data_IF_300723746948
#
_entry.id   IF_300723746948
#
_cell.length_a   1.000
_cell.length_b   1.000
_cell.length_c   1.000
_cell.angle_alpha   90.00
_cell.angle_beta   90.00
_cell.angle_gamma   90.00
#
_symmetry.space_group_name_H-M   'P 1'
#
loop_
_entity.id
_entity.type
_entity.pdbx_description
1 polymer ?
#
# COMPACT_ATOMS: atom_id res chain seq x y z
N UNK A 1 -26.96 19.79 9.06
CA UNK A 1 -26.70 19.54 7.76
C UNK A 1 -25.26 18.45 7.96
N UNK A 2 -25.82 17.27 7.40
CA UNK A 2 -24.84 16.23 7.52
C UNK A 2 -24.19 15.28 6.46
N UNK A 3 -24.23 16.58 5.29
CA UNK A 3 -23.28 15.61 4.33
C UNK A 3 -22.15 16.44 3.74
N UNK A 4 -22.00 17.56 3.94
CA UNK A 4 -20.55 18.37 3.83
C UNK A 4 -19.36 18.45 4.66
N UNK A 5 -19.93 17.11 5.41
CA UNK A 5 -18.31 16.77 6.22
C UNK A 5 -17.64 15.77 5.60
N UNK A 6 -18.52 14.70 4.91
CA UNK A 6 -18.42 13.44 4.33
C UNK A 6 -17.51 14.17 3.23
N UNK A 7 -17.88 14.79 2.26
CA UNK A 7 -17.10 15.37 1.08
C UNK A 7 -16.18 16.26 1.89
N UNK A 8 -15.53 16.84 2.88
CA UNK A 8 -14.49 17.65 3.18
C UNK A 8 -13.55 16.58 3.48
N UNK A 9 -14.00 15.66 4.34
CA UNK A 9 -12.83 14.43 4.32
C UNK A 9 -12.43 13.62 3.43
N UNK A 10 -13.10 13.39 1.95
CA UNK A 10 -12.90 12.83 0.99
C UNK A 10 -11.94 13.53 0.61
N UNK A 11 -12.11 15.00 0.27
CA UNK A 11 -11.48 16.00 -0.78
C UNK A 11 -9.77 16.21 0.63
N UNK A 12 -10.07 16.04 1.84
CA UNK A 12 -8.95 16.22 2.92
C UNK A 12 -7.98 14.65 2.16
N UNK A 13 -8.86 13.26 2.01
CA UNK A 13 -7.70 12.29 1.89
C UNK A 13 -7.19 12.30 0.20
N UNK A 14 -8.29 12.60 -0.92
CA UNK A 14 -7.64 12.49 -1.94
C UNK A 14 -5.98 13.98 -2.37
N UNK A 15 -6.28 14.72 -1.51
CA UNK A 15 -5.60 15.60 -1.48
C UNK A 15 -4.14 15.13 -1.37
N UNK A 16 -4.10 14.83 0.48
CA UNK A 16 -2.74 13.62 0.42
C UNK A 16 -2.84 12.78 -0.43
N UNK A 17 -3.59 11.79 -0.88
CA UNK A 17 -2.90 10.99 -1.67
C UNK A 17 -2.30 11.40 -2.88
N UNK A 18 -2.79 12.75 -3.60
CA UNK A 18 -2.10 13.15 -5.13
C UNK A 18 -0.59 13.56 -4.44
N UNK A 19 -0.72 14.38 -3.39
CA UNK A 19 0.71 15.00 -2.84
C UNK A 19 1.63 13.73 -2.44
N UNK A 20 0.89 12.75 -1.86
CA UNK A 20 2.24 11.39 -1.90
C UNK A 20 2.52 10.81 -3.30
N UNK A 21 1.26 10.78 -4.42
CA UNK A 21 1.69 10.34 -5.50
C UNK A 21 2.59 11.80 -6.21
N UNK A 22 2.58 12.56 -6.20
CA UNK A 22 3.61 13.09 -6.84
C UNK A 22 4.79 13.05 -6.41
N UNK A 23 5.26 13.30 -4.79
CA UNK A 23 6.31 13.06 -4.07
C UNK A 23 6.98 11.25 -4.97
N UNK A 24 6.28 10.44 -4.49
CA UNK A 24 6.49 9.16 -5.12
C UNK A 24 7.02 8.86 -6.64
N UNK A 25 6.41 10.09 -7.73
CA UNK A 25 7.27 9.50 -8.81
C UNK A 25 8.38 10.74 -8.89
N UNK A 26 8.35 12.22 -8.16
CA UNK A 26 9.18 12.65 -8.24
C UNK A 26 10.90 11.70 -7.44
N UNK A 27 10.63 11.22 -6.75
CA UNK A 27 11.58 9.78 -6.22
C UNK A 27 11.87 8.95 -7.18
N UNK A 28 10.65 8.34 -8.48
CA UNK A 28 11.49 7.38 -9.05
C UNK A 28 11.98 8.24 -10.07
N UNK A 29 12.03 9.42 -10.21
CA UNK A 29 12.48 10.02 -11.53
C UNK A 29 14.09 10.60 -11.02
N UNK A 30 14.84 10.16 -10.00
CA UNK A 30 16.21 11.04 -9.16
C UNK A 30 17.02 9.80 -9.70
N UNK A 31 18.22 10.24 -9.92
CA UNK A 31 19.26 9.15 -10.26
C UNK A 31 19.43 8.19 -9.52
N UNK A 32 19.51 6.51 -9.91
CA UNK A 32 20.04 5.38 -9.23
C UNK A 32 20.39 5.55 -8.26
N UNK A 33 21.79 6.21 -8.16
CA UNK A 33 22.63 6.59 -7.00
C UNK A 33 22.06 7.02 -5.77
N UNK A 34 20.77 8.26 -5.74
CA UNK A 34 20.24 9.03 -5.33
C UNK A 34 19.32 8.16 -4.40
N UNK A 35 18.70 7.57 -5.18
CA UNK A 35 17.79 6.51 -4.85
C UNK A 35 17.84 5.75 -4.08
N UNK A 36 19.38 4.99 -3.78
CA UNK A 36 20.06 4.30 -3.04
C UNK A 36 20.40 4.92 -1.63
N UNK A 37 21.01 5.94 -1.73
CA UNK A 37 21.34 6.75 -0.85
C UNK A 37 20.39 7.15 0.11
N UNK A 38 19.22 7.19 -0.23
CA UNK A 38 17.81 7.73 0.58
C UNK A 38 16.64 6.14 0.86
N UNK A 39 17.44 5.10 0.53
CA UNK A 39 16.20 4.14 0.69
C UNK A 39 15.36 3.90 -0.04
N UNK A 40 15.59 4.81 -0.93
CA UNK A 40 14.23 4.61 -2.35
C UNK A 40 14.07 3.68 -3.33
N UNK A 41 13.48 2.28 -3.62
CA UNK A 41 11.86 2.56 -2.97
C UNK A 41 11.83 1.84 -2.02
N UNK A 42 11.40 2.35 -0.74
CA UNK A 42 11.19 1.90 0.73
C UNK A 42 10.73 0.55 0.53
N UNK A 43 11.84 -0.28 0.86
CA UNK A 43 11.25 -1.93 1.06
C UNK A 43 9.86 -2.05 1.42
N UNK A 44 8.51 -2.15 0.70
CA UNK A 44 7.51 -2.28 1.32
C UNK A 44 7.51 -3.45 2.15
N UNK A 45 7.36 -2.82 3.72
CA UNK A 45 6.89 -3.93 4.36
C UNK A 45 5.92 -4.91 3.61
N UNK A 46 6.83 -6.26 3.90
CA UNK A 46 6.05 -7.06 2.76
C UNK A 46 4.57 -7.42 3.86
N UNK A 47 3.76 -6.82 3.19
CA UNK A 47 2.13 -7.23 4.35
C UNK A 47 2.41 -9.19 4.12
N UNK A 48 2.77 -9.39 5.22
CA UNK A 48 2.49 -10.78 5.35
C UNK A 48 0.81 -11.12 5.03
N UNK A 49 1.27 -11.59 3.31
CA UNK A 49 0.05 -11.51 2.47
C UNK A 49 -0.11 -13.30 3.41
N UNK A 50 -1.39 -12.97 3.97
CA UNK A 50 -2.56 -13.66 4.29
C UNK A 50 -2.99 -14.80 3.72
N UNK A 51 -2.27 -15.73 2.76
CA UNK A 51 -3.24 -16.12 2.39
C UNK A 51 -4.17 -16.77 2.70
N UNK A 52 -5.17 -17.25 2.35
CA UNK A 52 -5.89 -18.23 2.80
C UNK A 52 -5.37 -19.63 2.64
N UNK A 53 -5.18 -20.62 3.69
CA UNK A 53 -5.18 -21.80 4.21
C UNK A 53 -5.29 -22.65 2.54
N UNK A 54 -4.28 -22.46 2.17
CA UNK A 54 -4.17 -23.87 0.58
C UNK A 54 -3.66 -24.94 1.57
N UNK A 55 -3.64 -25.84 2.01
CA UNK A 55 -3.59 -27.10 3.01
C UNK A 55 -4.20 -28.09 2.50
N UNK A 56 -4.45 -28.45 1.54
CA UNK A 56 -5.35 -29.51 0.75
C UNK A 56 -4.80 -30.76 2.06
N UNK A 57 -5.76 -31.48 2.15
CA UNK A 57 -5.72 -32.85 2.73
C UNK A 57 -5.28 -33.31 3.36
N UNK A 58 -5.70 -33.57 4.87
CA UNK A 58 -5.54 -34.88 5.56
C UNK A 58 -6.37 -35.47 6.05
N UNK A 59 -6.75 -36.51 5.14
CA UNK A 59 -7.37 -37.83 5.55
C UNK A 59 -8.35 -38.47 6.86
N UNK A 60 -9.13 -38.17 7.11
CA UNK A 60 -10.32 -39.14 7.68
C UNK A 60 -11.11 -38.98 6.79
N UNK A 61 -12.27 -39.95 6.81
CA UNK A 61 -13.08 -41.02 7.63
C UNK A 61 -12.98 -42.10 6.40
N UNK A 62 -12.65 -43.45 7.28
CA UNK A 62 -13.42 -44.85 7.08
C UNK A 62 -13.71 -45.22 8.38
N UNK A 63 -15.26 -45.57 7.59
CA UNK A 63 -15.71 -46.00 8.68
C UNK A 63 -17.68 -46.33 7.59
#
# INVERSE_FOLDING_TARGET
>A
MFGYSSITRQIRKWRVERDRIAIENMLSELPLELQKDIGWPAARARQPRNGPLSGMQARATRM
#
